data_IF_133211516938
#
_entry.id   IF_133211516938
#
_cell.length_a   1.000
_cell.length_b   1.000
_cell.length_c   1.000
_cell.angle_alpha   90.00
_cell.angle_beta   90.00
_cell.angle_gamma   90.00
#
_symmetry.space_group_name_H-M   'P 1'
#
loop_
_entity.id
_entity.type
_entity.pdbx_description
1 polymer ?
#
# COMPACT_ATOMS: atom_id res chain seq x y z
N UNK A 1 -15.44 14.73 0.93
CA UNK A 1 -15.74 13.15 1.43
C UNK A 1 -16.41 12.25 -0.11
N UNK A 2 -15.53 11.88 -0.62
CA UNK A 2 -16.04 10.71 -1.68
C UNK A 2 -17.24 9.73 -1.18
N UNK A 3 -18.18 9.86 -1.36
CA UNK A 3 -19.20 8.89 -0.81
C UNK A 3 -19.00 7.42 -1.32
N UNK A 4 -18.40 6.37 -0.11
CA UNK A 4 -18.37 4.85 -0.96
C UNK A 4 -19.73 4.21 -1.79
N UNK A 5 -20.28 3.94 -2.95
CA UNK A 5 -20.88 3.86 -3.28
C UNK A 5 -21.23 2.02 -3.31
N UNK A 6 -22.54 1.74 -2.45
CA UNK A 6 -22.96 0.43 -2.41
C UNK A 6 -22.62 -0.42 -2.91
N UNK A 7 -22.49 -0.21 -4.51
CA UNK A 7 -21.99 -1.16 -5.54
C UNK A 7 -20.24 -0.84 -5.80
N UNK A 8 -19.61 -0.05 -4.84
CA UNK A 8 -18.28 -0.87 -5.16
C UNK A 8 -17.85 -1.94 -4.59
N UNK A 9 -17.10 -2.55 -5.57
CA UNK A 9 -16.41 -3.74 -4.95
C UNK A 9 -15.15 -3.74 -4.38
N UNK A 10 -14.88 -4.41 -3.74
CA UNK A 10 -13.31 -4.41 -3.11
C UNK A 10 -11.99 -4.24 -3.92
N UNK A 11 -12.57 -4.45 -5.42
CA UNK A 11 -10.99 -4.66 -6.29
C UNK A 11 -11.06 -3.24 -6.70
N UNK A 12 -12.48 -2.42 -6.92
CA UNK A 12 -12.22 -1.06 -7.15
C UNK A 12 -11.83 -0.10 -5.78
N UNK A 13 -12.04 -0.49 -4.62
CA UNK A 13 -11.69 0.28 -3.50
C UNK A 13 -9.98 0.46 -3.91
N UNK A 14 -9.73 -1.14 -3.73
CA UNK A 14 -8.08 -2.01 -3.94
C UNK A 14 -7.71 -0.41 -4.76
N UNK A 15 -8.30 -0.67 -6.00
CA UNK A 15 -7.68 0.25 -7.61
C UNK A 15 -7.30 1.69 -6.94
N UNK A 16 -8.10 2.11 -5.70
CA UNK A 16 -8.63 3.75 -5.68
C UNK A 16 -7.32 3.79 -5.02
N UNK A 17 -7.19 2.68 -3.92
CA UNK A 17 -5.84 2.92 -3.15
C UNK A 17 -4.13 3.11 -3.99
N UNK A 18 -4.46 2.26 -4.68
CA UNK A 18 -3.47 1.52 -5.36
C UNK A 18 -3.32 2.82 -6.51
N UNK A 19 -3.90 3.82 -7.10
CA UNK A 19 -4.11 4.97 -7.95
C UNK A 19 -3.39 5.81 -7.07
N UNK A 20 -3.57 6.16 -5.55
CA UNK A 20 -3.11 6.86 -4.37
C UNK A 20 -1.77 6.65 -4.06
N UNK A 21 -1.29 5.64 -4.45
CA UNK A 21 0.10 5.23 -4.00
C UNK A 21 0.82 4.14 -2.91
N UNK A 22 -0.70 3.60 -2.68
CA UNK A 22 -1.10 2.53 -1.52
C UNK A 22 -0.81 1.55 -1.92
N UNK A 23 0.14 0.57 -1.30
CA UNK A 23 0.15 -0.92 -1.48
C UNK A 23 -0.28 -2.01 -1.15
N UNK A 24 -0.66 -3.16 -0.99
CA UNK A 24 -1.01 -3.73 0.36
C UNK A 24 0.47 -4.91 0.40
N UNK A 25 0.78 -5.07 1.61
CA UNK A 25 1.37 -6.41 2.21
C UNK A 25 1.23 -7.35 2.47
N UNK A 26 1.29 -9.10 1.72
CA UNK A 26 0.68 -10.08 1.57
C UNK A 26 1.17 -10.70 2.97
N UNK A 27 1.91 -10.40 3.52
CA UNK A 27 2.44 -11.01 4.59
C UNK A 27 1.57 -10.04 6.16
N UNK A 28 2.33 -9.25 6.32
CA UNK A 28 1.77 -8.04 7.28
C UNK A 28 -0.06 -7.52 7.39
N UNK A 29 -0.05 -8.00 5.88
CA UNK A 29 -1.73 -7.78 5.83
C UNK A 29 -1.71 -6.11 6.27
N UNK A 30 -1.34 -5.63 6.29
CA UNK A 30 -1.68 -4.09 5.78
C UNK A 30 -1.12 -3.09 4.76
N UNK A 31 -1.80 -2.01 4.69
CA UNK A 31 -1.52 -1.23 3.57
C UNK A 31 -0.29 -0.25 3.73
N UNK A 32 0.39 0.06 2.81
CA UNK A 32 1.75 0.95 3.03
C UNK A 32 2.28 1.85 1.88
N UNK A 33 2.61 2.98 2.09
CA UNK A 33 2.40 4.17 0.86
C UNK A 33 4.08 4.83 1.60
N UNK A 34 4.38 5.06 0.37
CA UNK A 34 6.46 5.76 0.70
C UNK A 34 6.00 7.08 1.56
N UNK A 35 6.66 7.81 1.97
CA UNK A 35 6.99 9.22 2.32
C UNK A 35 7.20 9.86 1.27
N UNK A 36 6.87 11.09 1.33
CA UNK A 36 7.04 11.63 0.50
C UNK A 36 7.94 12.74 0.77
N UNK A 37 9.03 12.83 -0.43
CA UNK A 37 9.90 13.64 -0.43
C UNK A 37 11.58 12.76 0.57
N UNK A 38 10.69 11.80 0.85
CA UNK A 38 12.01 10.80 1.17
C UNK A 38 12.52 9.71 -0.19
N UNK A 39 13.82 9.65 -0.66
CA UNK A 39 14.53 8.51 -1.30
C UNK A 39 14.35 7.35 -0.24
N UNK A 40 14.20 5.78 -0.97
CA UNK A 40 14.69 4.93 0.21
C UNK A 40 16.11 4.85 0.29
N UNK A 41 16.73 4.27 1.47
CA UNK A 41 17.88 4.53 1.68
C UNK A 41 18.78 3.24 1.07
N UNK A 42 18.45 1.97 0.88
CA UNK A 42 18.74 1.17 -0.23
C UNK A 42 17.68 1.11 -1.47
N UNK A 43 18.02 0.58 -2.40
CA UNK A 43 17.01 0.26 -4.03
C UNK A 43 17.81 -0.76 -4.42
N UNK A 44 17.01 -1.90 -4.73
CA UNK A 44 17.26 -3.05 -5.52
C UNK A 44 16.55 -3.53 -6.45
N UNK A 45 16.84 -4.57 -7.29
CA UNK A 45 15.83 -5.67 -7.79
C UNK A 45 15.16 -6.01 -7.12
N UNK A 46 15.32 -6.59 -6.05
CA UNK A 46 14.27 -7.73 -5.32
C UNK A 46 13.79 -6.85 -3.75
N UNK A 47 14.59 -5.65 -3.30
CA UNK A 47 13.96 -4.54 -2.63
C UNK A 47 14.54 -3.60 -2.45
N UNK A 48 13.41 -2.74 -1.82
CA UNK A 48 14.24 -1.35 -0.98
C UNK A 48 13.81 -1.34 0.92
N UNK A 49 14.81 -0.41 1.16
CA UNK A 49 15.00 -0.03 2.80
C UNK A 49 14.56 1.87 2.72
N UNK A 50 13.50 2.12 3.17
CA UNK A 50 13.13 3.35 3.40
C UNK A 50 12.13 3.59 4.27
N UNK A 51 11.35 4.85 4.23
CA UNK A 51 10.29 5.80 5.35
C UNK A 51 9.23 5.28 4.75
N UNK A 52 7.80 4.07 5.35
CA UNK A 52 6.42 4.35 4.59
C UNK A 52 5.97 4.48 6.05
N UNK A 53 4.40 5.16 5.38
CA UNK A 53 3.54 4.64 6.31
C UNK A 53 2.68 3.50 6.35
N UNK A 54 2.21 2.86 7.17
CA UNK A 54 1.58 2.07 7.44
C UNK A 54 -0.13 2.04 7.59
N UNK A 55 -0.79 1.61 7.32
CA UNK A 55 -2.41 1.92 7.77
C UNK A 55 -2.85 0.48 8.45
N UNK A 56 -2.73 0.57 10.30
CA UNK A 56 -2.84 -0.31 11.14
C UNK A 56 -4.32 -0.61 11.47
N UNK A 57 -5.37 -1.60 10.79
CA UNK A 57 -6.86 -1.48 10.68
C UNK A 57 -7.19 -1.96 12.34
N UNK A 58 -6.11 -2.41 12.62
CA UNK A 58 -7.49 -3.21 14.14
C UNK A 58 -6.97 -1.69 15.51
N UNK A 59 -5.97 -0.58 15.03
CA UNK A 59 -5.64 0.86 16.03
C UNK A 59 -6.73 1.68 15.00
N UNK A 60 -7.00 1.37 13.66
CA UNK A 60 -7.45 2.70 13.01
C UNK A 60 -6.22 3.59 12.73
N UNK A 61 -5.23 3.30 12.73
CA UNK A 61 -4.47 4.60 13.22
C UNK A 61 -3.13 4.56 11.59
N UNK A 62 -2.37 5.62 10.99
CA UNK A 62 -1.71 5.49 10.35
C UNK A 62 0.03 5.84 10.66
N UNK A 63 0.60 4.98 10.67
CA UNK A 63 2.07 4.54 12.00
C UNK A 63 3.65 5.01 10.63
N UNK A 64 4.38 5.82 11.02
CA UNK A 64 5.34 5.88 10.47
C UNK A 64 6.37 4.76 11.27
N UNK A 65 7.03 4.00 9.71
CA UNK A 65 7.75 3.28 10.09
C UNK A 65 9.14 3.68 9.03
N UNK A 66 10.33 4.13 10.22
CA UNK A 66 11.87 4.28 9.43
C UNK A 66 12.71 3.14 8.85
N UNK A 67 13.67 3.26 8.20
CA UNK A 67 14.15 2.30 8.09
C UNK A 67 13.50 1.09 7.42
N UNK A 68 12.53 0.69 7.14
CA UNK A 68 11.67 -0.86 7.10
C UNK A 68 12.00 -0.98 5.43
N UNK A 69 12.65 -2.54 5.95
CA UNK A 69 12.67 -2.98 4.35
C UNK A 69 11.27 -3.69 4.18
N UNK A 70 11.17 -3.43 2.15
CA UNK A 70 9.95 -3.82 1.09
C UNK A 70 10.71 -4.87 0.57
N UNK A 71 10.42 -6.27 0.66
CA UNK A 71 10.79 -7.04 -0.03
C UNK A 71 9.43 -6.83 -1.05
N UNK A 72 10.08 -6.40 -2.22
CA UNK A 72 8.94 -6.25 -3.72
C UNK A 72 8.51 -7.49 -3.71
N UNK A 73 8.52 -8.93 -3.58
CA UNK A 73 7.91 -10.29 -3.30
C UNK A 73 6.58 -10.21 -2.64
N UNK A 74 6.82 -9.33 -1.63
CA UNK A 74 5.47 -9.39 -0.63
C UNK A 74 4.55 -8.09 -0.86
N UNK A 75 4.99 -7.32 -1.86
CA UNK A 75 3.71 -6.32 -2.15
C UNK A 75 2.80 -7.20 -3.30
N UNK A 76 1.33 -6.95 -3.36
CA UNK A 76 0.37 -7.31 -4.12
C UNK A 76 0.82 -6.67 -5.70
N UNK A 77 0.42 -7.33 -6.49
CA UNK A 77 0.11 -7.23 -7.99
C UNK A 77 -0.53 -6.11 -7.91
N UNK A 78 -1.07 -4.79 -9.18
CA UNK A 78 -1.47 -4.02 -9.28
C UNK A 78 -3.25 -4.80 -9.64
N UNK A 79 -4.35 -4.48 -8.64
CA UNK A 79 -5.48 -5.07 -8.68
C UNK A 79 -6.27 -5.29 -10.01
N UNK A 80 -6.68 -6.18 -10.64
CA UNK A 80 -7.06 -6.56 -11.83
C UNK A 80 -8.76 -6.27 -11.83
N UNK A 81 -9.31 -5.51 -12.37
CA UNK A 81 -11.08 -5.08 -12.64
C UNK A 81 -11.57 -6.16 -13.51
N UNK A 82 -12.70 -6.81 -13.02
CA UNK A 82 -13.31 -7.92 -13.92
C UNK A 82 -13.80 -6.71 -14.98
N UNK A 83 -13.34 -7.23 -16.46
CA UNK A 83 -13.92 -6.90 -17.50
C UNK A 83 -15.84 -7.51 -17.80
N UNK A 84 -16.10 -6.23 -17.63
CA UNK A 84 -17.50 -6.54 -17.47
C UNK A 84 -18.08 -6.89 -18.72
#
# INVERSE_FOLDING_TARGET
>A
MEQISPFETVDTIAMKFYNRGWFYHKDLRFWFTRVKNMEPLVKTNSYERGCYFCFEPNGWQTVRKDNFVLQYEMVEKRPVLPQQ
#
